data_IF_406791327792
#
_entry.id   IF_406791327792
#
_cell.length_a   1.000
_cell.length_b   1.000
_cell.length_c   1.000
_cell.angle_alpha   90.00
_cell.angle_beta   90.00
_cell.angle_gamma   90.00
#
_symmetry.space_group_name_H-M   'P 1'
#
loop_
_entity.id
_entity.type
_entity.pdbx_description
1 polymer ?
#
# COMPACT_ATOMS: atom_id res chain seq x y z
N UNK A 1 -17.69 -22.01 22.06
CA UNK A 1 -16.70 -21.99 20.28
C UNK A 1 -17.21 -20.78 20.27
N UNK A 2 -16.14 -19.99 19.84
CA UNK A 2 -16.11 -18.05 19.77
C UNK A 2 -16.19 -17.88 18.00
N UNK A 3 -17.54 -17.54 17.57
CA UNK A 3 -17.94 -16.50 16.83
C UNK A 3 -16.67 -16.35 15.75
N UNK A 4 -16.96 -17.04 14.55
CA UNK A 4 -16.15 -16.35 13.12
C UNK A 4 -17.33 -14.93 12.58
N UNK A 5 -16.50 -14.02 12.81
CA UNK A 5 -17.15 -12.88 12.50
C UNK A 5 -16.64 -13.06 10.47
N UNK A 6 -17.43 -13.35 10.28
CA UNK A 6 -17.12 -13.06 8.88
C UNK A 6 -17.92 -12.16 7.91
N UNK A 7 -16.94 -10.62 8.16
CA UNK A 7 -17.38 -9.74 7.95
C UNK A 7 -16.05 -8.74 7.14
N UNK A 8 -15.59 -9.86 6.01
CA UNK A 8 -14.52 -9.40 5.42
C UNK A 8 -15.20 -8.63 3.77
N UNK A 9 -15.85 -7.26 4.50
CA UNK A 9 -15.94 -6.67 2.95
C UNK A 9 -14.56 -6.71 2.41
N UNK A 10 -14.79 -6.60 0.74
CA UNK A 10 -13.22 -7.54 0.13
C UNK A 10 -12.51 -6.39 0.10
N UNK A 11 -12.34 -5.32 1.28
CA UNK A 11 -10.79 -4.76 0.90
C UNK A 11 -10.05 -5.44 2.18
N UNK A 12 -10.18 -6.38 3.26
CA UNK A 12 -9.19 -6.51 4.48
C UNK A 12 -8.20 -7.82 3.73
N UNK A 13 -8.61 -8.40 2.79
CA UNK A 13 -7.07 -9.41 2.38
C UNK A 13 -6.25 -8.49 1.32
N UNK A 14 -7.41 -7.80 0.21
CA UNK A 14 -5.96 -6.83 -0.62
C UNK A 14 -5.53 -5.55 -0.27
N UNK A 15 -5.73 -4.59 0.80
CA UNK A 15 -5.23 -4.15 1.53
C UNK A 15 -4.44 -4.88 2.40
N UNK A 16 -4.17 -5.68 2.76
CA UNK A 16 -3.34 -6.75 3.54
C UNK A 16 -1.78 -6.84 1.90
N UNK A 17 -2.44 -7.51 1.10
CA UNK A 17 -1.31 -7.78 0.16
C UNK A 17 -0.33 -6.65 -0.14
N UNK A 18 -1.18 -5.28 -0.49
CA UNK A 18 -0.59 -4.03 -1.10
C UNK A 18 0.37 -3.35 0.43
N UNK A 19 0.12 -3.61 2.11
CA UNK A 19 0.90 -3.65 2.73
C UNK A 19 1.77 -4.42 2.64
N UNK A 20 1.59 -5.57 2.76
CA UNK A 20 3.03 -6.40 2.49
C UNK A 20 4.09 -6.12 1.57
N UNK A 21 3.23 -5.78 0.46
CA UNK A 21 4.22 -5.73 -0.87
C UNK A 21 4.92 -4.44 -1.09
N UNK A 22 4.41 -3.39 0.06
CA UNK A 22 5.12 -2.30 -0.03
C UNK A 22 5.89 -1.96 1.45
N UNK A 23 5.76 -3.67 1.80
CA UNK A 23 7.03 -3.23 3.42
C UNK A 23 8.02 -3.85 2.36
N UNK A 24 8.51 -4.39 0.97
CA UNK A 24 9.68 -4.83 0.34
C UNK A 24 9.99 -3.84 -0.25
N UNK A 25 9.25 -2.79 -0.77
CA UNK A 25 9.94 -1.06 -1.72
C UNK A 25 10.47 -0.32 -1.34
N UNK A 26 11.97 0.27 -1.64
CA UNK A 26 12.12 1.44 -0.58
C UNK A 26 11.77 2.48 -0.60
N UNK A 27 10.16 2.94 -1.53
CA UNK A 27 9.82 3.65 -2.13
C UNK A 27 8.80 3.96 -1.31
N UNK A 28 8.75 5.80 -0.64
CA UNK A 28 7.31 6.08 0.12
C UNK A 28 6.06 5.77 -1.36
N UNK A 29 5.17 5.98 -0.93
CA UNK A 29 3.57 5.89 -1.60
C UNK A 29 3.54 7.25 -2.21
N UNK A 30 4.00 8.35 -1.65
CA UNK A 30 4.13 9.42 -2.82
C UNK A 30 4.96 9.20 -4.36
N UNK A 31 6.29 8.78 -4.13
CA UNK A 31 7.16 8.41 -5.51
C UNK A 31 6.58 7.17 -5.87
N UNK A 32 6.10 6.38 -5.06
CA UNK A 32 5.71 5.27 -5.92
C UNK A 32 4.27 5.82 -7.03
N UNK A 33 3.48 7.17 -6.71
CA UNK A 33 2.29 7.80 -6.86
C UNK A 33 2.42 8.35 -8.12
N UNK A 34 3.97 9.16 -8.16
CA UNK A 34 4.59 10.43 -8.94
C UNK A 34 5.40 9.91 -9.63
N UNK A 35 5.94 8.47 -9.60
CA UNK A 35 6.67 8.14 -10.89
C UNK A 35 5.96 7.09 -11.46
N UNK A 36 5.77 7.32 -12.73
CA UNK A 36 4.69 6.08 -13.59
C UNK A 36 5.91 4.53 -13.80
N UNK A 37 6.92 4.97 -13.93
CA UNK A 37 7.55 3.56 -13.75
C UNK A 37 7.72 2.39 -12.51
N UNK A 38 7.65 3.36 -11.62
CA UNK A 38 7.37 2.91 -10.21
C UNK A 38 5.92 2.70 -9.78
N UNK A 39 4.97 3.51 -10.35
CA UNK A 39 3.19 2.79 -10.04
C UNK A 39 3.38 1.83 -11.20
N UNK A 40 3.75 1.05 -11.60
CA UNK A 40 3.25 0.05 -12.85
C UNK A 40 4.02 -0.81 -12.23
N UNK A 41 5.31 -0.82 -12.15
CA UNK A 41 6.25 -1.76 -11.66
C UNK A 41 5.27 -2.62 -10.03
N UNK A 42 5.32 -1.78 -9.03
CA UNK A 42 4.29 -1.69 -7.86
C UNK A 42 2.82 -2.40 -8.23
N UNK A 43 2.33 -1.83 -9.43
CA UNK A 43 0.97 -2.84 -9.83
C UNK A 43 1.12 -4.07 -10.46
N UNK A 44 1.97 -4.34 -11.06
CA UNK A 44 2.25 -5.87 -11.25
C UNK A 44 2.73 -6.75 -10.24
N UNK A 45 3.06 -6.43 -8.96
CA UNK A 45 3.95 -6.55 -8.16
C UNK A 45 2.38 -6.78 -7.39
N UNK A 46 1.76 -6.24 -7.26
CA UNK A 46 0.66 -6.26 -6.15
C UNK A 46 -0.37 -7.53 -7.21
N UNK A 47 -0.73 -6.87 -7.88
CA UNK A 47 -1.41 -8.19 -8.85
C UNK A 47 -0.91 -9.46 -9.18
N UNK A 48 0.20 -9.57 -9.21
CA UNK A 48 0.85 -10.92 -9.24
C UNK A 48 0.38 -11.68 -7.90
N UNK A 49 -0.20 -11.11 -6.89
CA UNK A 49 -0.61 -11.67 -5.63
C UNK A 49 -1.91 -11.69 -4.98
N UNK A 50 -2.70 -10.87 -5.98
CA UNK A 50 -4.26 -11.15 -6.50
C UNK A 50 -4.63 -11.85 -7.06
N UNK A 51 -6.42 -12.14 -6.35
CA UNK A 51 -7.02 -13.69 -7.49
C UNK A 51 -7.16 -12.75 -8.80
N UNK A 52 -7.30 -13.62 -10.15
CA UNK A 52 -8.43 -12.94 -11.30
C UNK A 52 -9.28 -12.23 -10.69
N UNK A 53 -9.78 -11.03 -11.26
CA UNK A 53 -11.32 -10.53 -10.69
C UNK A 53 -11.06 -9.43 -9.50
N UNK A 54 -9.78 -9.35 -8.50
CA UNK A 54 -9.79 -8.50 -7.47
C UNK A 54 -8.28 -7.89 -8.03
N UNK A 55 -7.95 -7.77 -9.39
CA UNK A 55 -6.72 -7.04 -9.67
C UNK A 55 -7.18 -6.01 -10.15
N UNK A 56 -6.03 -4.87 -9.33
CA UNK A 56 -6.60 -3.53 -9.44
C UNK A 56 -5.55 -3.03 -11.09
N UNK A 57 -6.16 -1.61 -11.30
CA UNK A 57 -5.40 -0.71 -12.16
C UNK A 57 -4.79 0.11 -11.51
N UNK A 58 -4.16 1.09 -12.14
CA UNK A 58 -2.97 1.68 -11.86
C UNK A 58 -3.53 2.95 -11.30
N UNK A 59 -4.55 3.32 -11.24
CA UNK A 59 -5.56 4.55 -11.05
C UNK A 59 -6.37 4.26 -9.68
N UNK A 60 -6.81 2.91 -9.34
CA UNK A 60 -7.42 2.33 -8.37
C UNK A 60 -5.98 1.88 -7.41
N UNK A 61 -5.07 1.21 -7.47
CA UNK A 61 -3.84 0.97 -6.69
C UNK A 61 -3.32 2.57 -6.26
N UNK A 62 -3.03 3.44 -6.96
CA UNK A 62 -2.32 4.64 -6.55
C UNK A 62 -3.13 5.53 -5.49
N UNK A 63 -4.90 5.55 -5.64
CA UNK A 63 -5.57 6.25 -4.56
C UNK A 63 -5.72 5.26 -3.33
N UNK A 64 -5.58 3.67 -3.27
CA UNK A 64 -5.89 2.61 -2.55
C UNK A 64 -4.54 3.16 -1.46
N UNK A 65 -2.99 3.13 -2.14
CA UNK A 65 -2.24 3.39 -1.57
C UNK A 65 -2.32 4.64 -0.67
N UNK A 66 -2.42 6.07 -1.43
CA UNK A 66 -2.36 6.66 -0.75
C UNK A 66 -3.86 6.87 0.61
N UNK A 67 -4.65 6.06 0.10
CA UNK A 67 -5.49 5.70 1.34
C UNK A 67 -4.86 5.11 2.52
N UNK A 68 -4.41 3.86 2.69
CA UNK A 68 -3.75 3.29 3.16
C UNK A 68 -2.20 3.96 4.02
N UNK A 69 -2.00 5.01 3.75
CA UNK A 69 -0.53 5.97 4.19
C UNK A 69 -1.77 6.52 4.71
N UNK A 70 -2.37 7.54 4.10
CA UNK A 70 -3.45 8.24 5.55
C UNK A 70 -3.81 7.65 6.29
N UNK A 71 -4.61 6.39 6.56
CA UNK A 71 -4.93 5.72 7.53
C UNK A 71 -3.65 5.36 8.72
N UNK A 72 -2.71 5.17 8.40
CA UNK A 72 -1.20 4.79 8.63
C UNK A 72 -1.38 3.26 9.32
N UNK A 73 0.16 3.07 10.14
CA UNK A 73 0.67 1.62 10.58
C UNK A 73 -0.48 1.49 11.59
N UNK A 74 -0.86 2.82 12.40
CA UNK A 74 -1.23 2.08 13.71
C UNK A 74 -3.29 1.97 14.00
N UNK A 75 -3.58 2.20 12.30
CA UNK A 75 -4.71 1.63 12.04
C UNK A 75 -5.02 0.47 10.85
N UNK A 76 -3.63 -0.12 10.73
CA UNK A 76 -3.63 -1.40 9.86
C UNK A 76 -3.47 -0.36 7.98
N UNK A 77 -3.01 0.76 8.01
CA UNK A 77 -2.67 1.24 7.08
C UNK A 77 -0.78 0.87 6.27
N UNK A 78 -0.40 1.57 5.68
CA UNK A 78 0.94 1.79 5.35
C UNK A 78 1.92 1.63 6.62
N UNK A 79 3.10 0.50 6.61
CA UNK A 79 3.94 1.53 7.22
C UNK A 79 4.97 2.74 6.85
N UNK A 80 5.20 3.82 7.90
CA UNK A 80 5.99 4.37 8.06
C UNK A 80 7.26 4.62 7.20
N UNK A 81 7.65 4.62 6.20
CA UNK A 81 9.02 4.79 5.49
C UNK A 81 9.35 6.17 5.64
N UNK A 82 10.44 6.55 6.53
CA UNK A 82 10.68 8.01 6.68
C UNK A 82 11.37 8.56 5.53
N UNK A 83 11.00 9.00 5.04
CA UNK A 83 11.70 10.08 4.07
C UNK A 83 12.88 9.92 4.40
N UNK A 84 13.89 9.97 3.96
CA UNK A 84 15.43 9.89 4.25
C UNK A 84 15.95 11.21 4.55
N UNK A 85 15.85 11.17 6.29
CA UNK A 85 16.15 12.52 7.02
C UNK A 85 17.29 13.04 6.61
N UNK A 86 17.25 13.84 5.75
CA UNK A 86 18.25 14.66 4.75
C UNK A 86 17.69 16.31 6.35
N UNK A 87 19.06 16.03 7.04
CA UNK A 87 19.42 16.33 8.31
C UNK A 87 19.07 18.33 7.98
N UNK A 88 18.08 18.71 8.05
CA UNK A 88 18.18 20.52 8.25
C UNK A 88 18.41 20.73 9.70
N UNK A 89 19.71 21.09 9.43
CA UNK A 89 20.19 21.35 10.58
C UNK A 89 19.62 22.71 11.02
N UNK A 90 19.15 22.89 11.93
CA UNK A 90 18.59 24.32 12.85
C UNK A 90 19.78 24.94 12.65
N UNK A 91 19.61 26.37 12.28
CA UNK A 91 20.31 27.43 12.32
C UNK A 91 20.52 28.05 13.90
#
# INVERSE_FOLDING_TARGET
MKTQLSSAGNGGTSDRVICDQYAAVPHTADEIVSDPELSEGFLKLVNQHLPPGQQYDAAQLNKRLLNLRRRGEDNGGLIRKQRGFNGRNIG
#
